data_IF_923536982020
#
_entry.id   IF_923536982020
#
_cell.length_a   1.000
_cell.length_b   1.000
_cell.length_c   1.000
_cell.angle_alpha   90.00
_cell.angle_beta   90.00
_cell.angle_gamma   90.00
#
_symmetry.space_group_name_H-M   'P 1'
#
loop_
_entity.id
_entity.type
_entity.pdbx_description
1 polymer ?
#
# COMPACT_ATOMS: atom_id res chain seq x y z
N UNK A 1 -36.70 -2.66 -0.84
CA UNK A 1 -37.03 -2.97 -2.28
C UNK A 1 -36.82 -4.59 -2.43
N UNK A 2 -38.18 -5.44 -3.29
CA UNK A 2 -37.67 -6.76 -3.32
C UNK A 2 -36.92 -6.82 -4.04
N UNK A 3 -36.04 -7.62 -3.74
CA UNK A 3 -34.51 -8.12 -4.65
C UNK A 3 -35.37 -8.58 -6.41
N UNK A 4 -36.97 -8.46 -6.64
CA UNK A 4 -36.49 -9.06 -7.72
C UNK A 4 -37.33 -7.93 -9.03
N UNK A 5 -36.27 -6.90 -9.05
CA UNK A 5 -36.64 -5.88 -9.90
C UNK A 5 -35.45 -5.20 -10.28
N UNK A 6 -34.17 -5.84 -9.83
CA UNK A 6 -32.52 -5.33 -9.78
C UNK A 6 -32.22 -5.50 -11.88
N UNK A 7 -32.72 -6.62 -12.57
CA UNK A 7 -32.25 -6.08 -13.85
C UNK A 7 -32.80 -5.00 -14.24
N UNK A 8 -34.22 -4.86 -14.25
CA UNK A 8 -35.59 -3.75 -15.01
C UNK A 8 -34.31 -2.79 -14.42
N UNK A 9 -34.08 -2.95 -13.45
CA UNK A 9 -33.22 -1.30 -12.66
C UNK A 9 -32.18 -0.59 -13.45
N UNK A 10 -31.25 -1.75 -13.41
CA UNK A 10 -29.89 -1.78 -14.12
C UNK A 10 -30.30 -1.67 -15.78
N UNK A 11 -31.13 -2.37 -16.03
CA UNK A 11 -31.20 -1.87 -17.82
C UNK A 11 -31.98 -0.26 -17.90
N UNK A 12 -32.83 0.02 -17.02
CA UNK A 12 -33.25 1.80 -16.48
C UNK A 12 -31.88 2.44 -16.60
N UNK A 13 -30.94 2.40 -15.43
CA UNK A 13 -30.03 3.25 -15.47
C UNK A 13 -28.93 3.37 -16.29
N UNK A 14 -28.85 2.49 -17.40
CA UNK A 14 -27.65 2.55 -18.27
C UNK A 14 -28.21 3.33 -19.73
N UNK A 15 -29.36 3.34 -19.77
CA UNK A 15 -30.05 4.01 -20.68
C UNK A 15 -29.59 5.40 -20.92
N UNK A 16 -30.01 6.13 -21.72
CA UNK A 16 -29.86 7.78 -21.95
C UNK A 16 -30.63 8.82 -21.47
N UNK A 17 -30.40 9.18 -20.54
CA UNK A 17 -31.23 9.44 -19.89
C UNK A 17 -32.23 9.21 -18.86
N UNK A 18 -31.81 7.98 -17.74
CA UNK A 18 -32.85 7.61 -16.59
C UNK A 18 -33.72 8.15 -16.01
N UNK A 19 -35.02 7.81 -15.84
CA UNK A 19 -36.18 8.68 -15.65
C UNK A 19 -35.59 9.39 -13.68
N UNK A 20 -35.77 10.31 -13.24
CA UNK A 20 -35.53 10.59 -11.83
C UNK A 20 -35.82 9.60 -11.01
N UNK A 21 -37.04 9.19 -11.21
CA UNK A 21 -37.48 7.99 -10.00
C UNK A 21 -36.77 6.59 -10.28
N UNK A 22 -36.44 6.10 -11.37
CA UNK A 22 -35.38 4.98 -11.23
C UNK A 22 -33.56 5.40 -10.82
N UNK A 23 -33.07 6.66 -11.33
CA UNK A 23 -31.72 7.48 -10.19
C UNK A 23 -31.92 7.27 -8.78
N UNK A 24 -33.30 8.18 -8.23
CA UNK A 24 -33.57 7.90 -6.80
C UNK A 24 -33.75 6.18 -6.24
N UNK A 25 -34.42 5.66 -6.73
CA UNK A 25 -34.33 4.10 -6.43
C UNK A 25 -32.88 3.18 -6.13
N UNK A 26 -31.94 3.64 -7.35
CA UNK A 26 -30.91 3.20 -7.57
C UNK A 26 -29.91 3.46 -6.76
N UNK A 27 -30.12 5.11 -6.77
CA UNK A 27 -29.12 5.53 -5.68
C UNK A 27 -29.40 5.41 -3.83
N UNK A 28 -30.86 5.46 -3.90
CA UNK A 28 -31.29 4.86 -2.39
C UNK A 28 -31.03 3.78 -1.67
N UNK A 29 -30.56 2.29 -3.12
CA UNK A 29 -29.92 1.31 -2.85
C UNK A 29 -28.60 1.29 -3.39
N UNK A 30 -27.89 1.82 -3.45
CA UNK A 30 -26.14 2.38 -3.47
C UNK A 30 -26.00 2.94 -2.09
N UNK A 31 -26.83 3.77 -1.45
CA UNK A 31 -26.63 4.69 -0.31
C UNK A 31 -26.34 3.33 0.89
N UNK A 32 -27.67 2.81 0.64
CA UNK A 32 -28.23 1.81 2.03
C UNK A 32 -27.09 0.39 2.07
N UNK A 33 -26.20 0.25 0.42
CA UNK A 33 -25.47 -0.93 0.76
C UNK A 33 -24.29 0.31 1.35
N UNK A 34 -23.33 1.25 1.19
CA UNK A 34 -22.61 2.41 1.31
C UNK A 34 -22.35 2.59 3.17
N UNK A 35 -23.81 2.73 3.56
CA UNK A 35 -24.27 3.23 5.01
C UNK A 35 -24.19 1.38 5.52
N UNK A 36 -24.61 0.82 5.27
CA UNK A 36 -24.24 -0.21 6.06
C UNK A 36 -22.55 -1.20 5.97
N UNK A 37 -22.15 -0.51 4.98
CA UNK A 37 -20.15 -0.91 4.84
C UNK A 37 -19.62 -0.21 5.81
N UNK A 38 -19.56 1.04 5.12
CA UNK A 38 -18.74 2.24 5.65
C UNK A 38 -19.12 1.81 7.75
N UNK A 39 -20.58 2.03 8.32
CA UNK A 39 -20.81 1.32 9.44
C UNK A 39 -19.82 0.29 9.83
N UNK A 40 -19.70 -0.65 9.31
CA UNK A 40 -18.78 -2.11 9.83
C UNK A 40 -17.63 -1.58 9.35
N UNK A 41 -17.30 -0.50 8.64
CA UNK A 41 -15.60 0.18 8.61
C UNK A 41 -15.25 0.46 9.56
N UNK A 42 -16.21 1.35 10.08
CA UNK A 42 -16.14 2.92 11.08
C UNK A 42 -15.87 2.04 12.53
N UNK A 43 -16.47 0.27 13.00
CA UNK A 43 -16.65 -0.28 14.31
C UNK A 43 -15.43 -0.94 13.86
N UNK A 44 -14.48 -1.48 12.72
CA UNK A 44 -13.57 -2.15 12.38
C UNK A 44 -12.22 -1.16 12.79
N UNK A 45 -12.02 -0.31 12.24
CA UNK A 45 -11.24 0.55 12.01
C UNK A 45 -10.66 1.96 13.13
N UNK A 46 -11.94 2.25 13.49
CA UNK A 46 -11.94 3.46 15.22
C UNK A 46 -11.15 4.41 14.32
N UNK A 47 -10.52 4.61 13.04
CA UNK A 47 -9.99 5.87 12.78
C UNK A 47 -11.05 6.71 11.92
N UNK A 48 -12.10 6.13 11.06
CA UNK A 48 -13.38 6.85 10.96
C UNK A 48 -14.11 7.62 11.93
N UNK A 49 -14.18 7.29 13.20
CA UNK A 49 -15.03 8.28 14.16
C UNK A 49 -14.20 9.00 14.79
N UNK A 50 -12.95 8.63 14.87
CA UNK A 50 -12.06 9.87 15.46
C UNK A 50 -11.18 11.03 14.82
N UNK A 51 -11.43 11.12 13.37
CA UNK A 51 -10.78 12.16 12.14
C UNK A 51 -11.92 12.98 11.66
N UNK A 52 -13.06 11.85 11.23
CA UNK A 52 -13.99 12.78 10.56
C UNK A 52 -15.28 13.28 11.66
N UNK A 53 -15.59 14.35 11.71
CA UNK A 53 -16.35 15.39 12.17
C UNK A 53 -18.28 15.15 11.38
N UNK A 54 -17.88 14.42 10.01
CA UNK A 54 -18.88 13.97 9.25
C UNK A 54 -19.81 12.99 9.69
N UNK A 55 -21.03 13.07 9.24
CA UNK A 55 -21.88 11.67 9.94
C UNK A 55 -21.24 10.57 8.64
N UNK A 56 -21.91 9.55 9.34
CA UNK A 56 -21.69 8.30 8.34
C UNK A 56 -22.72 8.37 7.39
N UNK A 57 -23.62 8.95 7.14
CA UNK A 57 -24.67 9.11 6.07
C UNK A 57 -23.71 10.17 4.68
N UNK A 58 -22.92 11.04 5.45
CA UNK A 58 -22.20 12.13 4.70
C UNK A 58 -20.93 11.50 3.99
N UNK A 59 -20.54 10.69 4.74
CA UNK A 59 -19.38 9.85 4.29
C UNK A 59 -19.71 8.85 3.29
N UNK A 60 -20.79 8.23 3.44
CA UNK A 60 -21.23 7.55 2.69
C UNK A 60 -21.47 7.64 1.12
N UNK A 61 -22.31 9.23 1.15
CA UNK A 61 -22.88 10.49 0.05
C UNK A 61 -21.18 10.58 -0.88
N UNK A 62 -20.82 10.43 0.10
CA UNK A 62 -19.36 11.19 -0.68
C UNK A 62 -18.46 10.14 -1.29
N UNK A 63 -18.50 9.34 -0.43
CA UNK A 63 -17.86 7.78 -1.28
C UNK A 63 -19.11 7.25 -2.82
N UNK A 64 -20.22 7.39 -2.94
CA UNK A 64 -21.04 7.21 -4.01
C UNK A 64 -20.63 8.44 -5.10
N UNK A 65 -20.65 9.41 -4.65
CA UNK A 65 -20.30 10.70 -5.83
C UNK A 65 -19.93 10.72 -6.96
N UNK A 66 -18.21 9.91 -7.30
CA UNK A 66 -18.03 9.49 -8.61
C UNK A 66 -18.49 8.67 -8.91
N UNK A 67 -19.34 7.53 -8.72
CA UNK A 67 -20.31 6.74 -9.53
C UNK A 67 -21.52 6.97 -9.78
N UNK A 68 -21.97 8.46 -10.13
CA UNK A 68 -22.70 8.93 -10.33
C UNK A 68 -23.25 10.45 -11.01
N UNK A 69 -21.38 10.10 -11.04
CA UNK A 69 -20.82 11.09 -12.04
C UNK A 69 -21.89 11.07 -13.55
N UNK A 70 -22.47 12.23 -14.00
CA UNK A 70 -22.84 12.18 -15.57
C UNK A 70 -22.17 12.69 -16.39
N UNK A 71 -21.45 11.93 -17.76
CA UNK A 71 -21.17 12.89 -18.59
C UNK A 71 -21.92 14.24 -19.56
N UNK A 72 -22.06 14.43 -20.73
CA UNK A 72 -22.16 15.33 -21.29
C UNK A 72 -23.97 15.44 -21.94
N UNK A 73 -23.98 13.94 -22.32
CA UNK A 73 -24.76 13.10 -22.97
C UNK A 73 -26.05 13.09 -21.31
N UNK A 74 -25.56 12.93 -20.12
CA UNK A 74 -26.72 12.75 -19.05
C UNK A 74 -26.18 10.98 -19.15
N UNK A 75 -25.52 10.08 -18.98
CA UNK A 75 -25.36 8.91 -19.09
C UNK A 75 -24.06 8.58 -17.96
N UNK A 76 -24.77 7.81 -16.84
CA UNK A 76 -23.50 7.62 -15.77
C UNK A 76 -22.52 6.75 -16.05
N UNK A 77 -21.36 7.06 -17.04
CA UNK A 77 -20.28 6.50 -17.23
C UNK A 77 -19.67 4.81 -16.70
N UNK A 78 -19.57 5.35 -15.24
CA UNK A 78 -19.04 4.18 -14.51
C UNK A 78 -19.77 3.27 -13.70
N UNK A 79 -20.94 3.64 -13.40
CA UNK A 79 -22.37 2.45 -13.46
C UNK A 79 -22.64 1.55 -14.67
N UNK A 80 -22.65 2.07 -16.00
CA UNK A 80 -22.63 1.83 -17.30
C UNK A 80 -21.44 0.78 -17.65
N UNK A 81 -20.03 1.36 -17.80
CA UNK A 81 -19.10 0.57 -18.30
C UNK A 81 -18.62 -0.58 -16.83
N UNK A 82 -19.02 -0.35 -15.38
CA UNK A 82 -19.37 -2.04 -14.51
C UNK A 82 -20.39 -2.91 -15.34
N UNK A 83 -21.39 -1.70 -15.54
CA UNK A 83 -22.46 -3.64 -16.30
C UNK A 83 -22.46 -3.95 -17.22
N UNK A 84 -21.87 -3.40 -18.08
CA UNK A 84 -21.38 -3.80 -19.63
C UNK A 84 -20.47 -5.04 -19.25
N UNK A 85 -19.56 -5.00 -18.66
CA UNK A 85 -18.43 -5.51 -18.16
C UNK A 85 -19.18 -6.89 -17.69
N UNK A 86 -20.22 -6.86 -17.45
CA UNK A 86 -20.68 -8.89 -17.50
C UNK A 86 -21.93 -8.81 -18.18
N UNK A 87 -22.39 -10.24 -18.74
CA UNK A 87 -23.89 -10.08 -19.29
C UNK A 87 -24.87 -10.18 -18.01
N UNK A 88 -25.25 -9.25 -17.45
CA UNK A 88 -26.11 -9.10 -16.42
C UNK A 88 -27.73 -9.44 -16.76
N UNK A 89 -27.93 -9.11 -18.15
CA UNK A 89 -29.11 -9.94 -18.65
C UNK A 89 -29.72 -11.49 -18.10
N UNK A 90 -28.64 -12.27 -18.14
CA UNK A 90 -28.49 -13.40 -17.78
C UNK A 90 -28.12 -13.97 -16.36
N UNK A 91 -27.96 -13.27 -15.70
CA UNK A 91 -27.30 -13.32 -14.19
C UNK A 91 -28.74 -13.04 -13.79
N UNK A 92 -28.65 -13.95 -12.10
CA UNK A 92 -29.63 -14.16 -11.57
C UNK A 92 -29.54 -12.94 -10.11
N UNK A 93 -30.77 -11.87 -10.01
CA UNK A 93 -31.14 -11.31 -9.27
C UNK A 93 -30.19 -11.41 -7.47
N UNK A 94 -29.88 -12.60 -7.23
CA UNK A 94 -28.40 -12.80 -5.93
C UNK A 94 -27.47 -12.33 -6.56
N UNK A 95 -27.30 -13.05 -7.87
CA UNK A 95 -25.99 -12.62 -8.38
C UNK A 95 -25.54 -11.11 -8.52
N UNK A 96 -26.83 -10.55 -9.32
CA UNK A 96 -26.78 -8.79 -9.34
C UNK A 96 -26.45 -8.08 -8.46
N UNK A 97 -27.41 -8.18 -7.20
CA UNK A 97 -26.65 -7.73 -5.68
C UNK A 97 -25.61 -8.36 -5.32
N UNK A 98 -24.94 -9.26 -5.36
CA UNK A 98 -23.68 -9.49 -5.17
C UNK A 98 -22.57 -8.54 -6.15
N UNK A 99 -23.00 -8.38 -7.48
CA UNK A 99 -22.28 -7.87 -8.42
C UNK A 99 -22.08 -6.24 -7.67
N UNK A 100 -23.33 -6.15 -7.27
CA UNK A 100 -23.68 -4.72 -6.74
C UNK A 100 -23.31 -3.70 -5.59
N UNK A 101 -22.72 -4.93 -4.62
CA UNK A 101 -22.55 -4.80 -3.66
C UNK A 101 -21.06 -4.45 -3.93
N UNK A 102 -19.84 -5.59 -4.67
CA UNK A 102 -18.82 -5.32 -5.17
C UNK A 102 -18.58 -4.28 -5.48
N UNK A 103 -18.97 -3.54 -6.49
CA UNK A 103 -19.18 -2.02 -7.00
C UNK A 103 -18.95 -1.06 -6.30
N UNK A 104 -20.60 -1.28 -4.96
CA UNK A 104 -20.27 -0.09 -3.48
C UNK A 104 -19.06 -0.24 -3.30
N UNK A 105 -18.78 -1.39 -2.51
CA UNK A 105 -17.67 -1.98 -1.66
C UNK A 105 -16.44 -1.10 -2.07
N UNK A 106 -16.51 -1.02 -3.73
CA UNK A 106 -14.89 -0.66 -3.81
C UNK A 106 -14.89 0.71 -4.47
N UNK A 107 -15.98 1.88 -4.34
CA UNK A 107 -16.09 2.65 -4.01
C UNK A 107 -15.63 3.34 -2.97
N UNK A 108 -16.68 2.84 -1.74
CA UNK A 108 -16.56 3.44 -0.44
C UNK A 108 -14.74 2.64 0.11
N UNK A 109 -14.28 1.56 -0.42
CA UNK A 109 -12.91 1.37 0.07
C UNK A 109 -12.16 2.51 -0.56
N UNK A 110 -11.89 2.57 -1.78
CA UNK A 110 -11.31 3.86 -2.50
C UNK A 110 -11.70 4.81 -2.03
N UNK A 111 -12.14 5.48 -1.40
CA UNK A 111 -12.60 6.58 -1.07
C UNK A 111 -11.91 6.85 0.38
N UNK A 112 -12.39 5.79 1.49
CA UNK A 112 -11.84 5.54 2.82
C UNK A 112 -10.00 5.79 2.70
N UNK A 113 -9.76 4.71 2.16
CA UNK A 113 -8.02 5.02 1.28
C UNK A 113 -7.60 6.52 1.19
N UNK A 114 -8.13 7.37 0.46
CA UNK A 114 -7.83 8.25 -0.24
C UNK A 114 -7.84 9.44 1.44
N UNK A 115 -9.36 9.26 2.23
CA UNK A 115 -9.79 9.99 3.08
C UNK A 115 -8.34 9.58 4.38
N UNK A 116 -7.94 8.18 4.50
CA UNK A 116 -6.56 8.39 5.95
C UNK A 116 -5.57 8.39 5.22
N UNK A 117 -5.36 8.51 3.67
CA UNK A 117 -3.85 9.23 3.08
C UNK A 117 -3.97 10.77 3.88
N UNK A 118 -5.19 11.16 3.25
CA UNK A 118 -5.24 12.80 3.54
C UNK A 118 -5.26 13.30 5.35
N UNK A 119 -5.70 12.41 5.56
CA UNK A 119 -5.77 12.83 7.08
C UNK A 119 -4.64 12.46 8.19
N UNK A 120 -4.03 11.16 7.85
CA UNK A 120 -2.79 10.43 8.16
C UNK A 120 -1.74 10.22 7.09
N UNK A 121 -1.26 10.92 6.50
CA UNK A 121 0.22 10.68 6.06
C UNK A 121 0.95 9.39 5.92
N UNK A 122 1.22 8.98 7.54
CA UNK A 122 2.20 8.15 7.76
C UNK A 122 1.28 6.73 8.14
N UNK A 123 0.07 6.66 8.07
CA UNK A 123 -0.63 5.30 8.23
C UNK A 123 0.00 4.92 6.43
N UNK A 124 -0.20 6.29 5.39
CA UNK A 124 -0.36 5.99 3.87
C UNK A 124 1.17 5.66 3.82
N UNK A 125 2.29 6.17 4.15
CA UNK A 125 3.77 5.31 4.02
C UNK A 125 3.37 3.70 4.64
N UNK A 126 2.78 3.26 6.01
CA UNK A 126 3.23 2.53 6.05
C UNK A 126 2.39 1.26 5.34
N UNK A 127 1.04 1.66 4.77
CA UNK A 127 0.49 0.99 3.51
C UNK A 127 1.48 0.19 2.67
N UNK A 128 2.15 1.65 2.15
CA UNK A 128 3.35 1.39 0.95
C UNK A 128 4.17 0.59 1.24
N UNK A 129 4.86 0.48 2.54
CA UNK A 129 5.74 0.23 2.89
C UNK A 129 5.57 -1.43 3.05
N UNK A 130 4.18 -1.85 3.98
CA UNK A 130 3.77 -3.16 3.58
C UNK A 130 3.41 -3.69 2.13
N UNK A 131 2.76 -3.12 1.41
CA UNK A 131 2.77 -3.64 -0.46
C UNK A 131 4.55 -3.53 -0.70
N UNK A 132 4.69 -3.16 -0.89
CA UNK A 132 6.81 -3.20 -1.11
C UNK A 132 7.39 -4.68 -0.75
N UNK A 133 6.92 -4.44 0.54
CA UNK A 133 7.85 -6.01 1.88
C UNK A 133 6.73 -7.17 1.51
N UNK A 134 5.62 -7.03 1.45
CA UNK A 134 5.09 -8.44 0.49
C UNK A 134 5.34 -8.85 -0.71
N UNK A 135 5.78 -7.81 -1.58
CA UNK A 135 6.36 -7.94 -2.96
C UNK A 135 7.75 -9.03 -2.76
N UNK A 136 8.44 -8.09 -2.18
CA UNK A 136 9.76 -8.48 -2.07
C UNK A 136 9.69 -9.94 -1.10
N UNK A 137 9.39 -10.39 -0.15
CA UNK A 137 9.17 -11.55 1.18
C UNK A 137 8.43 -12.38 0.34
N UNK A 138 7.29 -12.53 -0.51
CA UNK A 138 6.26 -13.60 -0.40
C UNK A 138 5.77 -14.54 0.52
N UNK A 139 5.62 -13.86 1.65
CA UNK A 139 5.18 -14.28 3.09
C UNK A 139 3.68 -14.27 2.91
N UNK A 140 3.33 -13.79 1.87
CA UNK A 140 1.33 -13.53 1.51
C UNK A 140 1.57 -13.84 0.17
N UNK A 141 0.19 -14.41 -0.01
CA UNK A 141 -0.89 -14.15 -0.87
C UNK A 141 -1.78 -13.04 -1.19
N UNK A 142 -1.86 -11.81 -1.92
CA UNK A 142 -2.36 -10.92 -2.32
C UNK A 142 -3.53 -10.76 -3.01
N UNK A 143 -4.74 -10.73 -2.76
CA UNK A 143 -6.33 -10.71 -3.66
C UNK A 143 -7.21 -9.36 -2.88
N UNK A 144 -7.97 -9.29 -4.09
CA UNK A 144 -9.05 -8.81 -3.83
C UNK A 144 -10.03 -9.58 -3.34
N UNK A 145 -10.69 -9.26 -2.26
CA UNK A 145 -12.12 -9.70 -1.91
C UNK A 145 -13.16 -8.30 -1.28
N UNK A 146 -14.61 -8.86 -2.02
CA UNK A 146 -15.00 -7.78 -1.59
C UNK A 146 -15.10 -6.31 -1.82
N UNK A 147 -14.27 -5.80 -2.96
CA UNK A 147 -13.69 -4.68 -3.60
C UNK A 147 -12.40 -4.11 -2.34
N UNK A 148 -11.92 -5.27 -1.64
CA UNK A 148 -10.95 -4.29 -0.52
C UNK A 148 -9.45 -5.58 -0.83
N UNK A 149 -8.62 -4.84 -0.76
CA UNK A 149 -7.44 -6.01 -0.74
C UNK A 149 -7.17 -6.31 0.03
N UNK A 150 -6.95 -8.20 0.59
CA UNK A 150 -6.77 -8.73 1.61
C UNK A 150 -5.20 -9.37 1.34
N UNK A 151 -5.10 -9.75 2.33
CA UNK A 151 -3.57 -11.51 2.14
C UNK A 151 -3.58 -12.13 2.96
N UNK A 152 -2.88 -13.19 3.27
CA UNK A 152 -2.90 -14.27 3.66
C UNK A 152 -1.73 -14.84 3.61
N UNK A 153 -0.98 -15.51 4.81
CA UNK A 153 0.08 -16.57 4.62
C UNK A 153 0.71 -17.07 3.49
N UNK A 154 1.71 -16.71 2.66
CA UNK A 154 1.37 -18.19 1.50
C UNK A 154 1.31 -19.42 2.16
N UNK A 155 0.73 -20.23 1.11
CA UNK A 155 1.19 -21.79 1.42
C UNK A 155 0.07 -21.89 2.35
N UNK A 156 -0.94 -21.48 2.88
CA UNK A 156 -1.79 -21.56 4.15
C UNK A 156 -2.80 -21.81 3.75
N UNK A 157 -3.63 -22.70 4.52
CA UNK A 157 -5.07 -23.07 4.29
C UNK A 157 -5.44 -21.74 4.82
N UNK A 158 -6.97 -20.43 4.33
CA UNK A 158 -7.06 -19.58 4.46
C UNK A 158 -8.27 -19.50 5.79
N UNK A 159 -9.18 -20.56 5.74
CA UNK A 159 -9.53 -21.14 7.22
C UNK A 159 -11.17 -19.84 6.69
N UNK A 160 -11.70 -19.95 6.08
CA UNK A 160 -12.59 -18.72 5.66
C UNK A 160 -14.06 -19.65 6.27
N UNK A 161 -13.86 -20.70 6.94
CA UNK A 161 -15.15 -20.78 7.43
C UNK A 161 -15.56 -20.49 9.20
N UNK A 162 -14.15 -20.11 9.28
CA UNK A 162 -13.86 -19.29 10.72
C UNK A 162 -14.58 -17.76 10.46
N UNK A 163 -14.65 -17.23 12.04
CA UNK A 163 -15.15 -15.93 12.07
C UNK A 163 -13.56 -15.18 11.59
N UNK A 164 -13.66 -14.04 11.38
CA UNK A 164 -13.14 -13.35 10.78
C UNK A 164 -11.82 -12.65 12.34
N UNK A 165 -10.90 -12.96 12.10
CA UNK A 165 -10.15 -12.07 13.61
C UNK A 165 -10.71 -10.51 14.01
N UNK A 166 -11.00 -10.06 15.22
CA UNK A 166 -10.97 -8.95 15.12
C UNK A 166 -9.93 -8.26 15.10
N UNK A 167 -9.28 -6.90 15.08
CA UNK A 167 -8.46 -5.85 14.75
C UNK A 167 -7.60 -5.73 16.34
N UNK A 168 -8.38 -5.78 17.86
CA UNK A 168 -7.97 -5.75 18.59
C UNK A 168 -7.06 -7.36 18.94
N UNK A 169 -7.49 -8.23 19.30
CA UNK A 169 -6.65 -10.08 19.17
C UNK A 169 -5.59 -9.62 18.12
N UNK A 170 -5.74 -9.87 16.88
CA UNK A 170 -4.19 -9.26 15.64
C UNK A 170 -3.45 -8.85 16.40
N UNK A 171 -3.30 -7.30 17.07
CA UNK A 171 -2.72 -6.51 17.74
C UNK A 171 -1.98 -6.79 19.00
N UNK A 172 -3.56 -7.69 19.82
CA UNK A 172 -2.83 -8.12 21.06
C UNK A 172 -1.58 -9.36 20.66
N UNK A 173 -2.25 -10.22 20.47
CA UNK A 173 -0.88 -11.26 19.41
C UNK A 173 0.21 -10.92 18.69
N UNK A 174 0.00 -9.67 18.32
CA UNK A 174 1.56 -9.25 17.82
C UNK A 174 1.96 -8.45 18.62
N UNK A 175 1.72 -7.71 19.81
CA UNK A 175 2.26 -7.04 21.21
C UNK A 175 3.06 -8.19 21.64
N UNK A 176 2.29 -8.95 22.01
CA UNK A 176 3.41 -10.44 22.76
C UNK A 176 4.51 -10.81 21.90
N UNK A 177 4.81 -10.42 20.52
CA UNK A 177 5.89 -11.21 20.04
C UNK A 177 7.12 -10.21 19.34
N UNK A 178 6.24 -8.59 19.74
CA UNK A 178 7.19 -7.39 19.20
C UNK A 178 8.37 -7.11 20.32
N UNK A 179 8.79 -6.40 20.21
CA UNK A 179 10.29 -6.24 21.34
C UNK A 179 10.50 -4.91 21.03
N UNK A 180 10.13 -3.91 19.88
CA UNK A 180 9.48 -2.75 20.07
C UNK A 180 10.73 -1.96 19.04
N UNK A 181 11.78 -2.45 18.60
CA UNK A 181 12.81 -2.14 17.45
C UNK A 181 12.26 -2.92 15.77
N UNK A 182 11.25 -3.33 15.85
CA UNK A 182 10.59 -4.23 14.22
C UNK A 182 10.38 -3.12 13.39
N UNK A 183 11.12 -3.22 11.80
CA UNK A 183 10.28 -2.72 10.90
C UNK A 183 9.62 -3.60 10.41
N UNK A 184 8.81 -2.84 9.18
CA UNK A 184 7.58 -3.43 8.54
C UNK A 184 7.94 -4.97 7.82
N UNK A 185 8.75 -5.16 7.12
CA UNK A 185 9.30 -6.60 7.33
C UNK A 185 9.24 -7.35 8.16
N UNK A 186 9.92 -7.07 8.87
CA UNK A 186 10.27 -8.21 10.31
C UNK A 186 8.22 -8.13 11.17
N UNK A 187 7.67 -7.49 11.62
CA UNK A 187 6.06 -7.27 11.66
C UNK A 187 5.13 -7.79 10.68
N UNK A 188 5.75 -8.04 9.24
CA UNK A 188 5.06 -8.85 8.17
C UNK A 188 5.19 -10.72 8.37
N UNK A 189 6.67 -10.57 8.77
CA UNK A 189 7.37 -12.28 9.17
C UNK A 189 6.53 -12.36 10.73
N UNK A 190 6.38 -11.81 11.87
CA UNK A 190 5.66 -11.92 12.98
C UNK A 190 4.18 -12.11 12.92
N UNK A 191 3.59 -11.51 11.62
CA UNK A 191 2.21 -11.53 11.64
C UNK A 191 2.11 -13.17 10.88
N UNK A 192 2.70 -13.44 10.10
CA UNK A 192 2.50 -14.28 8.95
C UNK A 192 2.81 -15.60 9.74
N UNK A 193 3.39 -15.90 11.03
CA UNK A 193 4.15 -16.31 11.96
C UNK A 193 2.44 -16.67 13.07
N UNK A 194 1.68 -15.90 13.29
CA UNK A 194 0.73 -15.35 14.27
C UNK A 194 -0.94 -16.00 13.19
N UNK A 195 -0.67 -15.78 12.56
CA UNK A 195 -1.57 -16.54 11.69
C UNK A 195 -1.50 -17.36 11.54
N UNK A 196 -0.64 -18.38 11.03
CA UNK A 196 -0.47 -19.95 10.63
C UNK A 196 -0.48 -20.56 12.14
N UNK A 197 -0.28 -20.31 13.06
CA UNK A 197 -0.14 -20.53 14.11
C UNK A 197 -1.32 -20.59 14.91
N UNK A 198 -2.31 -20.08 14.59
CA UNK A 198 -3.84 -19.76 15.24
C UNK A 198 -4.75 -20.54 14.28
N UNK A 199 -5.65 -20.95 15.23
CA UNK A 199 -6.88 -22.25 14.75
C UNK A 199 -8.17 -22.09 14.56
N UNK A 200 -8.15 -20.48 14.97
CA UNK A 200 -9.62 -19.97 16.18
C UNK A 200 -10.46 -19.09 14.94
N UNK A 201 -9.90 -18.41 14.09
CA UNK A 201 -9.99 -17.52 13.09
C UNK A 201 -9.82 -17.35 11.45
N UNK A 202 -10.43 -17.07 10.71
CA UNK A 202 -10.02 -16.92 9.43
C UNK A 202 -8.81 -15.94 9.08
N UNK A 203 -6.93 -16.64 8.12
CA UNK A 203 -6.35 -16.17 7.94
C UNK A 203 -5.95 -14.76 7.43
N UNK A 204 -7.47 -14.79 6.61
CA UNK A 204 -7.58 -13.61 5.50
C UNK A 204 -7.96 -12.19 6.08
N UNK A 205 -6.71 -11.34 6.23
CA UNK A 205 -7.13 -9.98 7.01
C UNK A 205 -6.68 -9.06 5.41
N UNK A 206 -7.50 -7.91 5.83
CA UNK A 206 -7.65 -6.63 5.18
C UNK A 206 -6.60 -5.85 5.51
N UNK A 207 -5.60 -5.75 4.26
CA UNK A 207 -4.25 -4.98 4.14
C UNK A 207 -4.31 -3.91 5.19
N UNK A 208 -5.98 -2.78 5.29
CA UNK A 208 -5.96 -1.69 6.04
C UNK A 208 -5.79 -2.20 7.26
N UNK A 209 -6.44 -3.42 7.80
CA UNK A 209 -6.39 -3.67 8.95
C UNK A 209 -4.72 -3.61 9.43
N UNK A 210 -3.92 -4.17 8.88
CA UNK A 210 -2.48 -4.84 8.89
C UNK A 210 -2.06 -3.23 9.29
N UNK A 211 -2.01 -2.39 8.41
CA UNK A 211 -1.32 -1.24 8.51
C UNK A 211 -1.93 -0.19 9.74
N UNK A 212 -3.13 -0.36 10.02
CA UNK A 212 -3.94 0.41 11.49
C UNK A 212 -3.13 -0.32 12.90
N UNK A 213 -3.34 -1.58 12.56
CA UNK A 213 -2.39 -2.34 13.76
C UNK A 213 -0.81 -1.92 13.70
N UNK A 214 -0.51 -2.03 12.77
CA UNK A 214 1.26 -1.42 12.61
C UNK A 214 1.40 -0.22 13.07
N UNK A 215 0.44 0.65 12.41
CA UNK A 215 0.48 2.13 13.26
C UNK A 215 0.48 2.16 14.84
N UNK A 216 -0.99 1.00 15.35
CA UNK A 216 -0.82 1.74 16.51
C UNK A 216 0.64 0.82 17.87
N UNK A 217 1.12 -0.41 17.34
CA UNK A 217 2.18 -0.92 17.70
C UNK A 217 3.56 0.36 17.38
N UNK A 218 3.44 0.83 16.56
CA UNK A 218 4.36 2.01 16.68
C UNK A 218 4.01 2.79 17.58
N UNK A 219 2.97 3.56 17.75
CA UNK A 219 2.49 4.50 18.46
C UNK A 219 2.64 4.03 19.99
N UNK A 220 2.25 2.79 20.00
CA UNK A 220 2.30 2.25 21.48
C UNK A 220 3.89 2.01 22.49
N UNK A 221 4.71 1.78 21.12
CA UNK A 221 6.06 1.92 21.30
C UNK A 221 7.00 2.92 22.06
N UNK A 222 6.15 4.12 20.82
CA UNK A 222 6.60 5.45 20.92
C UNK A 222 6.00 6.03 22.21
N UNK A 223 4.99 5.97 22.79
CA UNK A 223 4.25 6.42 24.02
C UNK A 223 5.62 5.97 25.39
N UNK A 224 5.73 5.22 25.28
CA UNK A 224 6.99 4.71 26.37
C UNK A 224 8.04 5.36 26.46
N UNK A 225 8.18 5.91 24.95
CA UNK A 225 9.31 6.94 25.29
C UNK A 225 9.42 8.50 24.10
N UNK A 226 8.13 9.05 24.85
CA UNK A 226 8.12 10.47 25.11
C UNK A 226 9.08 10.98 23.42
N UNK A 227 8.26 11.36 22.58
CA UNK A 227 7.79 12.82 21.88
C UNK A 227 7.93 12.30 20.34
N UNK A 228 6.72 12.82 19.64
CA UNK A 228 5.62 13.05 18.39
C UNK A 228 6.62 13.39 17.66
N UNK A 229 8.26 13.72 17.52
CA UNK A 229 9.13 13.75 16.34
C UNK A 229 9.72 12.72 15.80
N UNK A 230 10.23 11.01 16.31
CA UNK A 230 10.91 10.50 16.40
C UNK A 230 10.65 9.70 15.78
N UNK A 231 9.08 9.48 14.91
CA UNK A 231 8.81 8.44 13.92
C UNK A 231 9.81 8.59 13.00
N UNK A 232 10.05 9.82 12.11
CA UNK A 232 11.31 10.15 10.77
C UNK A 232 12.28 9.42 11.12
N UNK A 233 12.78 9.36 12.27
CA UNK A 233 14.78 9.21 12.98
C UNK A 233 14.55 8.09 12.98
N UNK A 234 13.87 7.05 13.83
CA UNK A 234 14.23 5.73 13.68
C UNK A 234 14.50 4.52 12.67
N UNK A 235 13.55 4.78 12.21
CA UNK A 235 12.84 3.62 10.76
C UNK A 235 14.15 4.27 10.00
N UNK A 236 14.31 5.59 9.70
CA UNK A 236 15.31 5.83 8.95
C UNK A 236 17.19 5.63 9.73
N UNK A 237 16.88 5.47 10.71
CA UNK A 237 18.37 5.11 11.03
C UNK A 237 19.26 3.80 11.04
N UNK A 238 18.02 3.18 11.49
CA UNK A 238 18.39 2.00 10.74
C UNK A 238 19.21 1.30 9.49
N UNK A 239 18.24 1.50 8.84
CA UNK A 239 17.92 1.57 6.87
C UNK A 239 19.39 1.92 6.70
N UNK A 240 20.04 3.24 7.04
CA UNK A 240 20.90 4.12 6.92
C UNK A 240 22.34 3.49 7.33
N UNK A 241 22.02 2.75 8.62
CA UNK A 241 22.87 1.86 8.96
C UNK A 241 23.49 1.12 8.01
N UNK A 242 22.31 0.00 8.00
CA UNK A 242 23.05 -0.94 6.93
C UNK A 242 23.21 -0.76 5.20
N UNK A 243 22.78 0.92 4.88
CA UNK A 243 22.76 0.97 3.22
C UNK A 243 24.52 1.48 3.61
N UNK A 244 24.73 2.12 4.46
CA UNK A 244 26.78 3.05 4.67
C UNK A 244 27.40 1.59 4.81
N UNK A 245 26.97 0.57 5.39
CA UNK A 245 27.56 -0.10 5.83
C UNK A 245 28.11 -1.05 4.53
N UNK A 246 26.89 -1.21 3.70
CA UNK A 246 26.94 -2.21 2.82
C UNK A 246 27.54 -1.73 1.26
N UNK A 247 27.62 -0.16 1.03
CA UNK A 247 28.38 0.82 0.78
C UNK A 247 29.83 1.03 0.65
N UNK A 248 30.18 0.81 1.90
CA UNK A 248 31.72 0.87 2.36
C UNK A 248 31.99 -0.57 1.91
N UNK A 249 31.63 -1.66 2.25
CA UNK A 249 31.97 -2.74 1.82
C UNK A 249 32.23 -3.35 0.39
N UNK A 250 31.05 -2.47 -1.02
CA UNK A 250 31.25 -2.86 -1.83
C UNK A 250 32.20 -1.83 -2.52
N UNK A 251 32.11 -0.52 -1.84
CA UNK A 251 33.40 0.53 -2.10
C UNK A 251 34.81 -0.01 -2.45
N UNK A 252 35.19 -0.66 -0.67
CA UNK A 252 36.77 -1.16 -0.46
C UNK A 252 36.91 -2.46 -1.34
N UNK A 253 35.34 -3.67 -1.56
CA UNK A 253 36.03 -4.66 -2.84
C UNK A 253 36.27 -3.96 -3.89
N UNK A 254 35.15 -3.13 -4.62
CA UNK A 254 35.63 -2.99 -6.32
C UNK A 254 36.73 -1.76 -6.10
N UNK A 255 37.51 -1.16 -5.15
CA UNK A 255 38.17 -0.24 -5.08
C UNK A 255 39.54 -0.44 -6.56
N UNK A 256 39.84 -2.13 -5.75
CA UNK A 256 41.02 -2.36 -6.55
C UNK A 256 40.88 -2.82 -8.06
N UNK A 257 39.15 -2.94 -8.27
CA UNK A 257 39.12 -3.24 -9.99
C UNK A 257 38.99 -1.94 -10.71
N UNK A 258 38.78 -0.70 -9.86
CA UNK A 258 38.41 0.39 -10.46
C UNK A 258 39.16 1.73 -10.32
N UNK A 259 40.17 1.65 -8.92
CA UNK A 259 40.62 2.99 -8.91
C UNK A 259 42.41 2.40 -9.06
N UNK A 260 42.29 1.63 -8.30
CA UNK A 260 44.06 0.16 -8.76
C UNK A 260 44.48 0.33 -10.06
N UNK A 261 43.25 0.00 -10.75
CA UNK A 261 43.69 -0.12 -12.22
C UNK A 261 43.58 0.79 -13.15
N UNK A 262 43.58 2.31 -12.53
CA UNK A 262 43.44 3.76 -12.92
C UNK A 262 41.85 3.76 -14.29
N UNK A 263 41.18 2.73 -13.70
CA UNK A 263 39.66 3.10 -15.09
C UNK A 263 39.04 4.38 -14.29
N UNK A 264 39.50 4.95 -13.35
CA UNK A 264 38.52 5.62 -13.01
C UNK A 264 39.10 6.41 -11.43
N UNK A 265 39.15 7.76 -11.14
CA UNK A 265 40.20 8.66 -10.05
C UNK A 265 39.18 8.19 -8.77
N UNK A 266 40.27 8.21 -7.85
CA UNK A 266 39.92 8.26 -6.49
C UNK A 266 38.62 9.01 -6.03
N UNK A 267 38.69 10.22 -6.39
CA UNK A 267 37.53 11.40 -5.98
C UNK A 267 36.61 10.51 -6.58
N UNK A 268 36.56 11.21 -8.11
CA UNK A 268 35.58 10.28 -8.54
C UNK A 268 34.24 9.18 -8.57
N UNK A 269 35.21 7.83 -7.85
CA UNK A 269 35.20 6.70 -7.18
C UNK A 269 34.11 7.08 -6.16
N UNK A 270 34.64 8.26 -5.27
CA UNK A 270 34.40 8.19 -3.85
C UNK A 270 32.64 8.68 -3.73
N UNK A 271 32.97 9.73 -4.96
CA UNK A 271 31.73 10.68 -5.14
C UNK A 271 30.56 9.63 -6.04
N UNK A 272 30.73 8.67 -6.46
CA UNK A 272 29.76 7.40 -6.78
C UNK A 272 28.97 6.89 -5.70
N UNK A 273 29.92 6.83 -4.43
CA UNK A 273 29.50 6.29 -3.22
C UNK A 273 28.27 6.83 -2.86
N UNK A 274 28.82 8.09 -2.79
CA UNK A 274 27.69 9.10 -1.90
C UNK A 274 26.50 9.57 -2.47
N UNK A 275 26.64 9.08 -4.21
CA UNK A 275 25.67 9.26 -5.14
C UNK A 275 25.37 7.94 -5.05
N UNK A 276 25.54 6.89 -5.04
CA UNK A 276 24.66 5.16 -5.02
C UNK A 276 24.00 5.50 -3.27
N UNK A 277 24.46 5.55 -2.09
CA UNK A 277 23.86 6.07 -1.10
C UNK A 277 22.88 6.50 -0.96
N UNK A 278 23.10 7.63 -1.60
CA UNK A 278 22.15 8.84 -1.33
C UNK A 278 20.63 8.17 -2.40
N UNK A 279 20.69 7.63 -3.55
CA UNK A 279 20.14 6.94 -4.80
C UNK A 279 18.95 5.88 -3.94
N UNK A 280 20.01 5.03 -3.14
CA UNK A 280 19.56 3.49 -2.67
C UNK A 280 18.21 4.24 -1.39
N UNK A 281 18.74 5.33 -0.51
CA UNK A 281 18.26 5.64 0.39
C UNK A 281 16.78 6.36 0.24
N UNK A 282 16.78 7.06 -1.07
CA UNK A 282 15.92 8.11 -1.64
C UNK A 282 14.92 6.77 -1.97
N UNK A 283 14.82 5.57 -2.59
CA UNK A 283 14.84 4.08 -3.02
C UNK A 283 13.77 3.61 -1.98
N UNK A 284 14.37 3.80 -1.16
CA UNK A 284 14.04 3.29 0.08
C UNK A 284 13.12 3.84 0.90
N UNK A 285 13.35 5.28 1.36
CA UNK A 285 12.23 6.57 2.05
C UNK A 285 11.65 7.14 1.52
N UNK A 286 12.04 7.69 0.43
CA UNK A 286 11.25 8.89 0.06
C UNK A 286 10.40 8.96 -1.54
N UNK A 287 10.05 7.65 -2.17
CA UNK A 287 8.62 7.46 -2.56
C UNK A 287 8.58 7.58 -4.02
N UNK A 288 9.37 8.19 -4.83
CA UNK A 288 9.41 8.45 -6.31
C UNK A 288 10.06 7.56 -7.33
N UNK A 289 9.20 6.84 -7.85
CA UNK A 289 9.54 5.00 -8.58
C UNK A 289 10.06 5.82 -9.98
N UNK A 290 11.15 7.15 -10.36
CA UNK A 290 11.59 7.18 -11.72
C UNK A 290 12.93 6.06 -11.35
N UNK A 291 12.84 5.71 -12.47
CA UNK A 291 14.06 5.43 -13.26
C UNK A 291 15.27 6.79 -12.90
N UNK A 292 16.29 6.74 -12.24
CA UNK A 292 17.19 6.51 -11.94
C UNK A 292 18.16 8.44 -12.26
N UNK A 293 17.47 9.28 -11.35
CA UNK A 293 18.10 10.57 -10.80
C UNK A 293 19.61 10.30 -11.02
N UNK A 294 20.81 8.96 -11.15
CA UNK A 294 21.83 8.96 -10.85
C UNK A 294 22.62 10.05 -11.94
N UNK A 295 22.22 10.82 -12.98
CA UNK A 295 22.64 11.87 -13.41
C UNK A 295 22.89 13.14 -12.07
N UNK A 296 21.18 13.08 -11.96
CA UNK A 296 20.93 14.44 -11.51
C UNK A 296 21.88 15.04 -10.02
N UNK A 297 22.22 13.13 -9.31
CA UNK A 297 22.89 13.06 -8.67
C UNK A 297 24.50 13.72 -8.27
N UNK A 298 24.78 12.67 -9.61
CA UNK A 298 25.97 12.83 -9.62
C UNK A 298 26.30 14.67 -9.81
N UNK A 299 25.82 15.19 -10.83
CA UNK A 299 26.03 16.45 -11.50
C UNK A 299 25.56 17.47 -10.00
N UNK A 300 25.27 17.62 -8.94
CA UNK A 300 24.91 18.22 -7.99
C UNK A 300 26.26 18.16 -7.00
N UNK A 301 26.92 17.17 -7.38
CA UNK A 301 28.34 16.44 -6.87
C UNK A 301 29.40 17.18 -7.48
N UNK A 302 29.12 16.91 -8.60
CA UNK A 302 30.45 16.98 -9.74
C UNK A 302 29.95 18.07 -10.96
N UNK A 303 30.03 19.45 -10.35
CA UNK A 303 29.14 20.78 -11.08
C UNK A 303 29.93 20.72 -12.25
N UNK A 304 31.14 20.45 -12.80
CA UNK A 304 30.89 19.95 -14.26
C UNK A 304 30.94 18.99 -15.10
N UNK A 305 30.29 18.31 -14.80
CA UNK A 305 29.78 16.50 -15.42
C UNK A 305 28.89 17.07 -16.14
N UNK A 306 28.74 16.87 -17.27
CA UNK A 306 27.65 16.95 -18.75
C UNK A 306 27.26 16.19 -19.08
N UNK A 307 25.96 16.05 -19.40
CA UNK A 307 25.30 14.75 -19.84
C UNK A 307 25.78 14.19 -20.85
N UNK A 308 26.63 13.81 -22.01
CA UNK A 308 27.57 13.55 -22.53
C UNK A 308 28.59 13.23 -22.40
N UNK A 309 29.37 13.56 -21.01
CA UNK A 309 30.39 12.73 -20.60
C UNK A 309 29.91 11.63 -19.16
N UNK A 310 28.75 12.38 -18.85
CA UNK A 310 28.13 11.15 -18.05
C UNK A 310 27.74 9.65 -18.87
N UNK A 311 26.98 9.98 -20.30
CA UNK A 311 26.85 8.89 -20.85
C UNK A 311 27.79 8.04 -21.45
N UNK A 312 28.91 8.73 -21.68
CA UNK A 312 30.34 7.72 -22.49
C UNK A 312 31.03 7.50 -20.92
N UNK A 313 31.64 8.17 -19.66
CA UNK A 313 32.99 7.85 -18.95
C UNK A 313 31.62 6.92 -17.16
N UNK A 314 30.80 7.38 -17.26
CA UNK A 314 30.12 7.55 -15.88
C UNK A 314 29.11 6.54 -15.53
N UNK A 315 28.28 6.70 -16.47
CA UNK A 315 27.08 6.17 -16.57
C UNK A 315 26.92 4.22 -16.15
N UNK A 316 28.04 3.69 -17.03
CA UNK A 316 27.96 2.19 -17.25
C UNK A 316 28.35 1.94 -15.75
N UNK A 317 30.06 2.22 -15.04
CA UNK A 317 30.64 1.98 -13.97
C UNK A 317 29.31 2.17 -12.60
N UNK A 318 28.70 3.47 -13.06
CA UNK A 318 27.68 3.95 -12.15
C UNK A 318 26.67 2.84 -11.46
N UNK A 319 25.83 2.36 -12.89
CA UNK A 319 24.72 1.99 -12.71
C UNK A 319 25.38 0.51 -12.20
N UNK A 320 26.01 0.07 -12.63
CA UNK A 320 26.58 -1.39 -12.18
C UNK A 320 27.43 -1.77 -10.60
N UNK A 321 27.61 -0.71 -10.21
CA UNK A 321 28.25 -0.48 -9.03
C UNK A 321 26.73 -0.47 -8.05
N UNK A 322 26.07 0.66 -8.32
CA UNK A 322 24.38 0.87 -8.19
C UNK A 322 24.06 -0.28 -7.69
N UNK A 323 23.55 -1.00 -9.04
CA UNK A 323 23.07 -2.47 -8.91
C UNK A 323 23.47 -3.26 -7.92
N UNK A 324 24.80 -3.23 -7.87
CA UNK A 324 25.63 -4.43 -7.13
C UNK A 324 25.33 -4.14 -5.36
N UNK A 325 25.41 -2.71 -5.10
CA UNK A 325 25.64 -2.25 -3.58
C UNK A 325 23.72 -2.35 -3.49
N UNK A 326 23.02 -2.04 -4.34
CA UNK A 326 21.30 -2.32 -3.50
C UNK A 326 21.14 -3.88 -3.22
N UNK A 327 21.67 -4.55 -4.86
CA UNK A 327 21.45 -6.35 -4.13
C UNK A 327 21.74 -6.36 -2.77
N UNK A 328 22.95 -6.08 -2.46
CA UNK A 328 23.43 -7.29 -1.27
C UNK A 328 22.68 -5.76 -0.39
N UNK A 329 22.31 -4.58 -0.04
CA UNK A 329 21.52 -3.60 0.65
C UNK A 329 20.64 -4.99 0.84
N UNK A 330 19.44 -5.29 -0.13
CA UNK A 330 18.77 -6.61 0.10
C UNK A 330 18.90 -7.64 0.37
N UNK A 331 20.16 -8.17 0.79
CA UNK A 331 20.55 -9.09 0.96
C UNK A 331 20.57 -8.95 2.95
N UNK A 332 21.44 -8.08 3.16
CA UNK A 332 21.27 -8.05 4.19
C UNK A 332 20.49 -7.33 5.01
N UNK A 333 19.62 -6.68 4.57
CA UNK A 333 18.37 -6.81 5.14
C UNK A 333 17.65 -7.67 4.97
N UNK A 334 17.49 -8.53 4.42
CA UNK A 334 17.22 -10.35 4.47
C UNK A 334 17.90 -10.35 5.04
N UNK A 335 18.55 -10.87 5.82
CA UNK A 335 19.88 -11.80 7.14
C UNK A 335 19.41 -10.98 8.36
N UNK A 336 19.35 -9.73 8.20
CA UNK A 336 19.25 -9.06 9.93
C UNK A 336 17.81 -9.20 9.97
N UNK A 337 16.54 -9.52 9.16
CA UNK A 337 15.09 -9.62 9.12
C UNK A 337 14.70 -10.77 9.06
N UNK A 338 15.68 -12.00 9.13
CA UNK A 338 15.37 -13.45 9.59
C UNK A 338 15.52 -14.31 10.79
#
# INVERSE_FOLDING_TARGET
>A
MKIQQLTGLLESIINEHPSTETVTDFFSLCQNIARVYVRKKARSIRLITDFFDDSIEDISLDCLADLFQRDEKGTFVQIKAYVESFSYESASEEELLSRLRTLVFSKVNNRLFQLYHDVDPALGKIIRQIKTAIQTLRHFDVFERFGELCITPHRCETLEHLPAMDRKRLEHSLLKTVNGSENIPTLLGKLAKCLQEQSDYNRVVPLIVVAVVFRSLYKTLNEIGAEEGEQEVILTSDVRGVVGVVCQQVQNEMETHYVQKKKIEHETYREYFLVIEQSIMERLVQSDGEEFALYEHLRERMADVTQEEYQQQHKAPLWYLSHLAYKRVMKELKKEFR
#
